data_IF_760161775895
#
_entry.id   IF_760161775895
#
_cell.length_a   1.000
_cell.length_b   1.000
_cell.length_c   1.000
_cell.angle_alpha   90.00
_cell.angle_beta   90.00
_cell.angle_gamma   90.00
#
_symmetry.space_group_name_H-M   'P 1'
#
loop_
_entity.id
_entity.type
_entity.pdbx_description
1 polymer ?
#
# COMPACT_ATOMS: atom_id res chain seq x y z
N UNK A 1 12.36 5.74 -9.75
CA UNK A 1 11.39 5.53 -8.84
C UNK A 1 11.51 4.20 -7.74
N UNK A 2 10.98 4.40 -6.32
CA UNK A 2 11.12 3.62 -5.12
C UNK A 2 12.07 2.79 -5.54
N UNK A 3 13.18 2.68 -5.02
CA UNK A 3 14.32 1.59 -5.11
C UNK A 3 14.06 0.23 -4.12
N UNK A 4 13.02 0.43 -2.97
CA UNK A 4 12.71 -0.18 -2.08
C UNK A 4 11.53 -0.46 -1.14
N UNK A 5 10.72 -0.39 -2.36
CA UNK A 5 9.11 -0.45 -1.23
C UNK A 5 8.38 -1.20 -0.76
N UNK A 6 8.83 -2.34 -0.26
CA UNK A 6 8.90 -3.09 1.14
C UNK A 6 8.97 -2.75 2.19
N UNK A 7 10.25 -1.80 2.19
CA UNK A 7 10.73 -1.30 3.64
C UNK A 7 10.27 -0.47 3.55
N UNK A 8 9.74 1.21 3.36
CA UNK A 8 8.76 1.83 3.04
C UNK A 8 7.86 1.31 3.55
N UNK A 9 6.79 0.16 3.22
CA UNK A 9 5.70 -0.42 3.26
C UNK A 9 5.89 -1.00 5.00
N UNK A 10 6.97 -1.63 5.34
CA UNK A 10 7.05 -2.00 6.26
C UNK A 10 7.46 -0.67 7.76
N UNK A 11 7.80 0.82 7.69
CA UNK A 11 7.52 1.62 8.09
C UNK A 11 6.29 2.34 8.04
N UNK A 12 5.54 2.21 7.18
CA UNK A 12 3.67 2.35 7.02
C UNK A 12 3.64 2.23 7.61
N UNK A 13 3.18 0.51 8.13
CA UNK A 13 2.78 -0.24 8.92
C UNK A 13 2.82 0.10 10.17
N UNK A 14 4.14 0.41 10.61
CA UNK A 14 5.03 0.81 11.87
C UNK A 14 4.41 2.45 12.44
N UNK A 15 4.10 3.33 11.66
CA UNK A 15 3.74 4.30 11.57
C UNK A 15 2.43 4.56 12.12
N UNK A 16 1.78 3.95 10.78
CA UNK A 16 -0.16 4.34 10.89
C UNK A 16 -0.32 3.60 12.35
N UNK A 17 -1.76 4.17 12.88
CA UNK A 17 -2.75 3.84 13.87
C UNK A 17 -3.70 2.88 12.90
N UNK A 18 -4.33 2.23 13.62
CA UNK A 18 -5.48 1.79 13.26
C UNK A 18 -6.79 2.72 12.73
N UNK A 19 -7.43 2.66 11.36
CA UNK A 19 -8.11 3.28 11.01
C UNK A 19 -7.51 4.33 9.96
N UNK A 20 -6.03 4.43 10.04
CA UNK A 20 -5.46 5.87 9.55
C UNK A 20 -5.12 5.03 7.54
N UNK A 21 -5.26 6.13 6.95
CA UNK A 21 -5.28 6.10 5.67
C UNK A 21 -3.44 6.45 4.69
N UNK A 22 -3.74 5.25 3.69
CA UNK A 22 -2.42 6.11 2.96
C UNK A 22 -2.98 6.37 1.39
N UNK A 23 -2.01 6.79 0.55
CA UNK A 23 -2.61 7.08 -0.59
C UNK A 23 -0.88 6.69 -1.37
N UNK A 24 -1.05 6.31 -2.27
CA UNK A 24 0.40 5.24 -2.99
C UNK A 24 0.44 5.22 -4.37
N UNK A 25 1.58 6.37 -5.01
CA UNK A 25 1.59 6.35 -6.56
C UNK A 25 2.73 6.27 -6.88
N UNK A 26 2.39 5.13 -7.89
CA UNK A 26 3.91 3.96 -8.21
C UNK A 26 3.59 4.11 -9.35
N UNK A 27 4.59 2.92 -10.08
CA UNK A 27 4.61 2.54 -11.17
C UNK A 27 3.81 1.06 -10.88
N UNK A 28 3.04 0.56 -11.85
CA UNK A 28 2.41 -0.66 -12.18
C UNK A 28 2.85 -1.82 -11.45
N UNK A 29 3.97 -1.96 -11.93
CA UNK A 29 5.53 -2.97 -11.27
C UNK A 29 5.30 -2.95 -9.87
N UNK A 30 5.59 -1.65 -9.20
CA UNK A 30 5.70 -1.88 -8.02
C UNK A 30 4.31 -1.69 -7.46
N UNK A 31 3.16 -1.18 -7.83
CA UNK A 31 2.36 -1.05 -7.22
C UNK A 31 1.36 -2.77 -7.02
N UNK A 32 1.73 -3.93 -8.05
CA UNK A 32 0.97 -5.09 -7.95
C UNK A 32 1.65 -5.99 -6.90
N UNK A 33 3.56 -5.64 -6.35
CA UNK A 33 3.61 -6.70 -5.76
C UNK A 33 3.09 -5.96 -4.23
N UNK A 34 3.19 -4.65 -3.99
CA UNK A 34 2.62 -3.88 -2.92
C UNK A 34 0.83 -4.36 -2.74
N UNK A 35 0.21 -4.86 -3.40
CA UNK A 35 -1.31 -4.79 -3.58
C UNK A 35 -1.59 -6.14 -2.85
N UNK A 36 -0.53 -7.22 -2.93
CA UNK A 36 -0.42 -8.70 -2.48
C UNK A 36 -0.12 -8.72 -0.96
N UNK A 37 1.48 -7.60 -0.76
CA UNK A 37 1.80 -7.73 1.16
C UNK A 37 0.49 -6.60 1.42
N UNK A 38 -0.16 -5.69 1.63
CA UNK A 38 -1.11 -4.91 2.09
C UNK A 38 -1.97 -5.61 2.15
N UNK A 39 -3.02 -7.09 1.11
CA UNK A 39 -3.74 -7.60 1.42
C UNK A 39 -3.23 -8.79 2.75
N UNK A 40 -1.95 -9.15 2.51
CA UNK A 40 -1.72 -10.27 3.70
C UNK A 40 -1.38 -9.56 4.65
N UNK A 41 -1.20 -7.77 5.15
CA UNK A 41 -1.43 -7.80 6.39
C UNK A 41 -2.54 -6.89 6.99
N UNK A 42 -3.77 -7.68 6.01
CA UNK A 42 -5.09 -7.13 6.53
C UNK A 42 -5.44 -5.81 5.87
N UNK A 43 -4.59 -5.30 5.16
CA UNK A 43 -5.09 -3.72 5.29
C UNK A 43 -6.09 -3.66 3.31
N UNK A 44 -7.48 -2.62 4.50
CA UNK A 44 -8.39 -2.46 3.02
C UNK A 44 -7.99 -1.48 1.95
N UNK A 45 -7.97 -2.15 0.92
CA UNK A 45 -8.06 -1.22 -0.34
C UNK A 45 -9.45 -0.56 -1.15
N UNK A 46 -9.42 0.64 -0.71
CA UNK A 46 -10.33 1.09 -0.96
C UNK A 46 -10.44 1.48 -2.51
N UNK A 47 -9.78 1.99 -3.47
CA UNK A 47 -9.43 2.32 -4.32
C UNK A 47 -8.24 1.86 -4.85
N UNK A 48 -7.99 1.78 -6.16
CA UNK A 48 -6.88 1.44 -7.29
C UNK A 48 -7.66 1.84 -8.38
N UNK A 49 -6.60 3.07 -9.22
CA UNK A 49 -6.97 3.92 -10.03
C UNK A 49 -5.30 3.66 -10.78
N UNK A 50 -5.62 3.21 -12.22
CA UNK A 50 -4.24 2.61 -13.36
C UNK A 50 -4.23 3.65 -14.58
N UNK A 51 -3.57 4.07 -14.39
CA UNK A 51 -3.03 4.67 -16.15
C UNK A 51 -1.81 4.94 -16.55
N UNK A 52 -1.73 4.00 -17.91
CA UNK A 52 -0.53 3.97 -18.78
C UNK A 52 0.39 2.61 -17.75
N UNK A 53 1.59 3.54 -17.44
CA UNK A 53 2.26 2.56 -16.45
C UNK A 53 2.48 3.26 -14.95
N UNK A 54 1.46 4.20 -14.87
CA UNK A 54 1.80 4.46 -13.62
C UNK A 54 0.40 4.48 -12.71
N UNK A 55 -0.04 4.31 -11.35
CA UNK A 55 -0.96 4.01 -10.81
C UNK A 55 -1.17 4.44 -9.12
N UNK A 56 -2.47 4.60 -8.78
CA UNK A 56 -2.41 5.28 -7.49
C UNK A 56 -3.56 4.59 -6.88
N UNK A 57 -3.23 4.25 -5.46
CA UNK A 57 -3.74 3.03 -5.06
C UNK A 57 -3.98 3.94 -3.04
N UNK A 58 -5.49 3.90 -2.67
CA UNK A 58 -5.95 3.96 -1.79
C UNK A 58 -6.14 2.63 -0.97
N UNK A 59 -5.35 2.99 0.68
CA UNK A 59 -5.48 1.70 1.38
C UNK A 59 -5.75 2.55 2.83
N UNK A 60 -6.42 1.26 3.73
CA UNK A 60 -7.36 1.77 4.68
C UNK A 60 -6.40 1.15 5.58
N UNK A 61 -5.54 1.30 6.74
CA UNK A 61 -5.17 0.02 7.70
C UNK A 61 -5.90 -0.23 8.87
N UNK A 62 -5.97 -1.39 9.12
CA UNK A 62 -7.05 -2.29 9.50
C UNK A 62 -6.86 -2.49 10.84
N UNK A 63 -7.71 -2.95 12.02
CA UNK A 63 -7.03 -2.93 13.68
C UNK A 63 -5.96 -4.33 13.88
N UNK A 64 -5.73 -5.23 12.66
CA UNK A 64 -5.14 -6.22 12.34
C UNK A 64 -3.75 -5.85 12.97
N UNK A 65 -3.09 -6.89 13.79
CA UNK A 65 -1.97 -7.33 14.52
C UNK A 65 -1.66 -8.73 14.60
N UNK A 66 -0.57 -9.28 13.96
CA UNK A 66 -0.25 -10.54 14.46
C UNK A 66 -0.18 -10.81 15.66
#
# INVERSE_FOLDING_TARGET
RCKEPVAILVEMDRILRPGGWAIIREKLEILDPLEAILKSLHWEIVMTFRKDKEGIMSVKKTTWRP
#
